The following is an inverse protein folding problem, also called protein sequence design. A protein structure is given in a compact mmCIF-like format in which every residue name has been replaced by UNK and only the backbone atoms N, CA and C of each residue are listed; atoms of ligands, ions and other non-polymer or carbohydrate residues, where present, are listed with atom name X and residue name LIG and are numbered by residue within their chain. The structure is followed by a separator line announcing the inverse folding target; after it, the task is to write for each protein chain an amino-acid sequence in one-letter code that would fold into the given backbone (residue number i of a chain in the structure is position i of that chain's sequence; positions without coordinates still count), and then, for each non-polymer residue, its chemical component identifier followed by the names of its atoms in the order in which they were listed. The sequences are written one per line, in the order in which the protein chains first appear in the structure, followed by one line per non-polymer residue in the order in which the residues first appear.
data_IF_372696193927
#
_entry.id   IF_372696193927
#
_cell.length_a   1.000
_cell.length_b   1.000
_cell.length_c   1.000
_cell.angle_alpha   90.00
_cell.angle_beta   90.00
_cell.angle_gamma   90.00
#
_symmetry.space_group_name_H-M   'P 1'
#
loop_
_entity.id
_entity.type
_entity.pdbx_description
1 polymer ?
#
# COMPACT_ATOMS: atom_id res chain seq x y z
N UNK A 1 22.03 4.25 13.19
CA UNK A 1 22.47 3.16 13.37
C UNK A 1 22.60 2.69 11.27
N UNK A 2 23.68 2.37 11.17
CA UNK A 2 23.78 1.96 10.07
C UNK A 2 23.25 0.57 9.85
N UNK A 3 22.10 0.47 9.14
CA UNK A 3 21.03 -0.99 8.87
C UNK A 3 22.17 -2.39 8.28
N UNK A 4 22.15 -3.31 9.18
CA UNK A 4 22.87 -4.41 8.76
C UNK A 4 22.17 -4.23 7.25
N UNK A 5 23.53 -4.62 6.41
CA UNK A 5 22.73 -5.50 5.23
C UNK A 5 21.92 -7.00 5.02
N UNK A 6 20.75 -6.71 4.56
CA UNK A 6 19.91 -8.26 4.56
C UNK A 6 21.03 -9.63 4.39
N UNK A 7 20.62 -10.36 5.49
CA UNK A 7 21.21 -11.55 5.06
C UNK A 7 21.34 -12.24 3.94
N UNK A 8 21.99 -12.30 3.07
CA UNK A 8 21.93 -13.08 1.59
C UNK A 8 20.77 -14.53 2.47
N UNK A 9 19.76 -13.93 1.50
CA UNK A 9 18.60 -14.91 1.90
C UNK A 9 18.45 -16.46 0.68
N UNK A 10 18.65 -17.23 1.16
CA UNK A 10 18.62 -18.55 0.24
C UNK A 10 17.47 -18.63 -0.72
N UNK A 11 17.62 -19.06 -1.95
CA UNK A 11 16.58 -18.80 -3.11
C UNK A 11 15.26 -19.42 -2.85
N UNK A 12 15.12 -20.27 -1.67
CA UNK A 12 13.95 -20.93 -1.63
C UNK A 12 13.00 -20.18 -0.31
N UNK A 13 13.48 -19.07 -0.06
CA UNK A 13 12.72 -18.22 1.02
C UNK A 13 12.77 -16.67 0.33
N UNK A 14 11.45 -16.16 0.03
CA UNK A 14 11.55 -14.71 -0.65
C UNK A 14 11.80 -13.73 0.47
N UNK A 15 12.58 -12.80 0.21
CA UNK A 15 13.67 -11.87 0.99
C UNK A 15 12.65 -11.12 1.53
N UNK A 16 11.11 -10.82 1.65
CA UNK A 16 9.96 -10.02 2.15
C UNK A 16 9.63 -10.79 3.56
N UNK A 17 9.86 -12.73 2.95
CA UNK A 17 9.62 -13.07 4.72
C UNK A 17 10.84 -13.49 5.45
N UNK A 18 12.18 -13.54 4.82
CA UNK A 18 13.37 -13.49 5.60
C UNK A 18 12.95 -12.39 6.08
N UNK A 19 12.96 -10.70 6.12
CA UNK A 19 13.06 -9.44 6.52
C UNK A 19 12.08 -9.79 7.73
N UNK A 20 10.75 -10.10 7.62
CA UNK A 20 10.07 -10.60 9.01
C UNK A 20 9.72 -11.64 9.60
N UNK A 21 11.07 -12.73 9.31
CA UNK A 21 10.83 -13.57 9.81
C UNK A 21 11.08 -13.99 11.86
N UNK A 22 11.49 -12.64 12.25
CA UNK A 22 11.59 -12.12 13.76
C UNK A 22 10.72 -11.68 14.39
N UNK A 23 9.54 -11.10 13.54
CA UNK A 23 8.42 -10.20 13.50
C UNK A 23 7.10 -11.06 14.41
N UNK A 24 7.06 -10.39 15.42
CA UNK A 24 5.47 -11.32 16.18
C UNK A 24 4.46 -10.39 15.75
N UNK A 25 4.74 -8.84 15.90
CA UNK A 25 3.37 -8.26 15.40
C UNK A 25 3.40 -7.37 14.49
N UNK A 26 2.82 -7.74 13.35
CA UNK A 26 3.19 -6.80 12.39
C UNK A 26 1.87 -6.22 11.70
N UNK A 27 1.95 -4.73 11.77
CA UNK A 27 1.00 -3.89 10.85
C UNK A 27 1.55 -3.72 9.26
N UNK A 28 0.03 -4.24 9.01
CA UNK A 28 0.27 -4.32 7.26
C UNK A 28 -0.87 -2.91 6.66
N UNK A 29 -0.33 -1.84 5.84
CA UNK A 29 -1.01 -0.41 5.97
C UNK A 29 -0.96 -0.17 4.91
N UNK A 30 -2.53 -0.08 4.16
CA UNK A 30 -2.38 0.59 2.76
C UNK A 30 -2.05 2.17 3.20
N UNK A 31 -1.18 2.45 1.94
CA UNK A 31 -0.50 3.71 2.19
C UNK A 31 -1.18 4.80 1.35
N UNK A 32 -1.89 4.40 0.00
CA UNK A 32 -2.56 5.63 -0.80
C UNK A 32 -3.54 5.77 -0.58
N UNK A 33 -4.15 4.59 0.64
CA UNK A 33 -5.34 4.88 0.74
C UNK A 33 -6.51 3.88 -0.23
N UNK A 34 -8.13 4.25 -0.05
CA UNK A 34 -9.06 3.83 -0.78
C UNK A 34 -9.75 2.21 -0.24
N UNK A 35 -8.62 1.35 -1.37
CA UNK A 35 -8.74 -0.39 -1.22
C UNK A 35 -7.16 -0.66 -1.12
N UNK A 36 -6.49 0.13 -0.90
CA UNK A 36 -4.86 -0.18 -0.67
C UNK A 36 -4.73 -1.58 -0.04
N UNK A 37 -5.36 -1.65 1.57
CA UNK A 37 -5.29 -2.54 2.74
C UNK A 37 -5.64 -3.65 1.91
N UNK A 38 -6.72 -3.80 1.03
CA UNK A 38 -6.97 -5.15 0.40
C UNK A 38 -5.68 -6.18 -0.31
N UNK A 39 -4.48 -4.95 -1.18
CA UNK A 39 -3.74 -5.72 -1.48
C UNK A 39 -2.60 -5.92 -0.38
N UNK A 40 -2.89 -5.95 0.77
CA UNK A 40 -2.18 -6.37 2.05
C UNK A 40 -2.86 -8.22 2.61
N UNK A 41 -4.01 -8.62 1.76
CA UNK A 41 -4.50 -9.82 1.94
C UNK A 41 -3.63 -11.02 2.01
N UNK A 42 -3.79 -11.32 0.52
CA UNK A 42 -2.32 -12.40 0.56
C UNK A 42 -1.10 -12.78 1.75
N UNK A 43 -0.43 -11.49 2.02
CA UNK A 43 0.66 -11.63 2.92
C UNK A 43 0.14 -11.88 4.43
N UNK A 44 -0.54 -11.15 4.62
CA UNK A 44 -1.97 -11.23 5.92
C UNK A 44 -1.86 -12.27 5.96
N UNK A 45 -2.72 -13.35 4.93
CA UNK A 45 -2.69 -14.96 5.02
C UNK A 45 -1.98 -15.65 5.26
N UNK A 46 -0.91 -14.96 4.29
CA UNK A 46 0.19 -16.10 4.50
C UNK A 46 0.84 -15.83 5.71
N UNK A 47 1.08 -14.69 6.62
CA UNK A 47 1.60 -14.25 7.98
C UNK A 47 0.82 -14.95 9.04
N UNK A 48 -0.38 -15.09 8.92
CA UNK A 48 -1.50 -15.84 9.99
C UNK A 48 -1.39 -16.81 9.71
N UNK A 49 -0.76 -18.10 8.77
CA UNK A 49 -0.66 -19.03 8.67
C UNK A 49 0.88 -19.86 9.23
N UNK A 50 1.87 -18.40 9.70
CA UNK A 50 2.82 -18.87 10.33
C UNK A 50 2.66 -18.19 11.94
N UNK A 51 1.40 -17.83 12.54
CA UNK A 51 0.97 -17.96 14.07
C UNK A 51 1.29 -15.96 14.61
N UNK A 52 1.57 -15.31 13.23
CA UNK A 52 2.13 -14.02 13.51
C UNK A 52 0.82 -13.61 13.78
N UNK A 53 1.11 -12.16 14.76
CA UNK A 53 0.20 -11.06 14.87
C UNK A 53 0.03 -10.29 13.62
N UNK A 54 -0.94 -10.21 12.95
CA UNK A 54 -0.91 -9.03 11.92
C UNK A 54 -2.22 -8.25 12.44
N UNK A 55 -2.34 -6.83 11.76
CA UNK A 55 -2.98 -5.85 12.37
C UNK A 55 -2.78 -5.38 11.04
N UNK A 56 -4.24 -5.06 10.65
CA UNK A 56 -4.31 -4.01 9.03
C UNK A 56 -5.01 -2.95 9.50
N UNK A 57 -4.38 -1.97 8.46
CA UNK A 57 -4.85 -0.51 8.71
C UNK A 57 -4.54 0.37 7.21
N UNK A 58 -5.90 1.21 6.89
CA UNK A 58 -5.38 1.76 5.84
C UNK A 58 -5.47 3.61 6.39
N UNK A 59 -4.80 4.43 5.16
CA UNK A 59 -5.24 5.70 5.22
C UNK A 59 -5.98 5.74 4.47
N UNK A 60 -7.62 6.30 5.19
CA UNK A 60 -8.93 6.01 4.75
C UNK A 60 -9.27 6.95 3.58
N UNK A 61 -10.18 6.73 3.04
CA UNK A 61 -10.77 7.55 1.62
C UNK A 61 -11.88 7.94 2.80
N UNK A 62 -13.08 7.29 3.05
CA UNK A 62 -13.88 7.16 4.06
C UNK A 62 -14.24 8.66 4.96
N UNK A 63 -15.04 9.40 5.16
CA UNK A 63 -15.03 11.01 5.92
C UNK A 63 -15.34 10.42 7.00
N UNK A 64 -14.42 10.00 7.49
CA UNK A 64 -13.94 9.64 9.38
C UNK A 64 -14.41 9.99 10.46
N UNK A 65 -14.48 11.50 10.03
CA UNK A 65 -15.00 12.55 11.04
C UNK A 65 -16.74 12.23 11.52
N UNK A 66 -17.21 11.61 10.21
CA UNK A 66 -18.74 11.13 10.39
C UNK A 66 -19.25 9.73 10.92
N UNK A 67 -17.81 8.93 11.70
CA UNK A 67 -17.92 8.04 12.71
C UNK A 67 -17.84 8.57 14.08
N UNK A 68 -18.58 7.82 15.33
CA UNK A 68 -19.29 7.83 16.55
C UNK A 68 -17.68 8.11 17.10
N UNK A 69 -17.57 8.89 18.09
CA UNK A 69 -16.71 9.33 19.31
C UNK A 69 -16.23 8.18 19.21
N UNK A 70 -16.80 7.05 19.94
CA UNK A 70 -16.19 5.79 20.74
C UNK A 70 -15.25 4.44 19.98
N UNK A 71 -15.25 5.17 18.59
CA UNK A 71 -14.50 4.53 17.83
C UNK A 71 -13.03 4.96 17.12
N UNK A 72 -12.65 6.04 18.44
CA UNK A 72 -11.38 6.59 18.24
C UNK A 72 -10.37 5.99 18.97
N UNK A 73 -9.07 5.58 18.82
CA UNK A 73 -8.29 5.00 20.13
C UNK A 73 -7.22 6.35 20.19
N UNK A 74 -7.53 7.33 19.49
CA UNK A 74 -6.36 8.22 19.53
C UNK A 74 -6.76 9.20 18.13
N UNK A 75 -6.21 10.78 18.36
CA UNK A 75 -6.05 11.89 16.98
C UNK A 75 -5.99 10.80 15.76
N UNK A 76 -6.80 10.98 14.79
CA UNK A 76 -6.58 10.30 13.61
C UNK A 76 -6.44 8.94 13.80
N UNK A 77 -6.50 8.34 14.16
CA UNK A 77 -6.70 6.44 14.07
C UNK A 77 -8.24 6.06 14.97
N UNK A 78 -8.92 5.90 13.61
CA UNK A 78 -10.02 4.85 13.97
C UNK A 78 -9.78 3.32 14.02
N UNK A 79 -10.66 2.31 15.32
CA UNK A 79 -10.79 1.07 15.28
C UNK A 79 -12.19 0.89 14.30
N UNK A 80 -12.07 0.25 13.39
CA UNK A 80 -13.24 0.31 12.35
C UNK A 80 -13.18 -1.55 12.57
N UNK A 81 -14.51 -1.84 13.13
CA UNK A 81 -14.73 -3.16 12.77
C UNK A 81 -16.17 -3.58 12.33
N UNK A 82 -16.68 -4.70 12.03
CA UNK A 82 -17.99 -4.98 11.40
C UNK A 82 -18.95 -4.29 11.54
N UNK A 83 -19.50 -3.57 12.58
CA UNK A 83 -20.68 -3.06 13.41
C UNK A 83 -20.51 -1.71 13.23
N UNK A 84 -18.96 -0.88 13.08
CA UNK A 84 -19.04 0.28 12.86
C UNK A 84 -19.75 1.11 12.07
N UNK A 85 -20.49 1.96 12.95
CA UNK A 85 -21.34 2.93 12.46
C UNK A 85 -21.14 4.16 10.82
N UNK A 86 -20.73 4.02 10.09
CA UNK A 86 -20.60 4.95 9.16
C UNK A 86 -20.98 5.33 7.54
N UNK A 87 -20.65 5.52 6.86
CA UNK A 87 -21.03 5.87 4.85
C UNK A 87 -21.42 4.35 4.55
N UNK A 88 -22.27 4.37 3.96
CA UNK A 88 -22.99 3.12 3.12
C UNK A 88 -22.33 3.23 2.34
N UNK A 89 -22.02 4.06 1.50
CA UNK A 89 -21.87 3.80 0.10
C UNK A 89 -20.23 3.20 -0.37
N UNK A 90 -19.78 3.82 0.36
CA UNK A 90 -17.98 4.18 0.50
C UNK A 90 -17.15 3.74 1.63
N UNK A 91 -17.19 2.34 2.24
CA UNK A 91 -15.95 2.32 3.19
C UNK A 91 -15.56 1.15 3.54
N UNK A 92 -14.39 0.95 2.33
CA UNK A 92 -13.28 0.04 2.58
C UNK A 92 -13.42 -1.07 3.45
N UNK A 93 -12.66 -0.43 4.85
CA UNK A 93 -12.00 -0.61 5.90
C UNK A 93 -13.39 -1.66 6.53
N UNK A 94 -14.66 -0.79 6.65
CA UNK A 94 -15.90 -1.64 7.19
C UNK A 94 -15.89 -2.68 6.48
N UNK A 95 -16.13 -2.62 4.96
CA UNK A 95 -16.47 -3.78 4.33
C UNK A 95 -15.28 -4.96 4.25
N UNK A 96 -14.36 -4.51 4.39
CA UNK A 96 -13.17 -5.28 5.01
C UNK A 96 -13.28 -6.60 5.86
N UNK A 97 -13.88 -5.65 7.25
CA UNK A 97 -13.41 -6.12 8.29
C UNK A 97 -15.39 -6.94 8.40
N UNK A 98 -16.16 -6.86 7.64
CA UNK A 98 -17.32 -7.37 7.60
C UNK A 98 -16.67 -8.98 6.88
N UNK A 99 -15.92 -8.46 5.87
CA UNK A 99 -15.57 -9.84 5.02
C UNK A 99 -14.94 -10.94 5.88
N UNK A 100 -13.73 -10.11 6.76
CA UNK A 100 -12.77 -10.77 7.47
C UNK A 100 -13.41 -11.69 8.54
N UNK A 101 -14.52 -11.18 9.05
CA UNK A 101 -15.52 -11.42 10.31
C UNK A 101 -16.59 -13.17 9.36
N UNK A 102 -16.82 -12.67 8.58
CA UNK A 102 -17.32 -13.62 7.96
C UNK A 102 -16.35 -14.80 7.11
N UNK A 103 -14.97 -14.82 6.98
CA UNK A 103 -14.34 -16.17 7.12
C UNK A 103 -13.59 -16.54 8.49
N UNK A 104 -13.93 -16.06 9.81
CA UNK A 104 -13.75 -16.42 10.66
C UNK A 104 -11.62 -15.73 11.30
N UNK A 105 -11.56 -14.86 10.38
CA UNK A 105 -10.72 -13.85 10.49
C UNK A 105 -10.63 -12.59 11.04
N UNK A 106 -9.21 -12.45 12.12
CA UNK A 106 -9.23 -11.07 12.85
C UNK A 106 -9.64 -9.94 12.20
N UNK A 107 -10.89 -9.40 12.67
CA UNK A 107 -11.78 -8.48 11.70
C UNK A 107 -11.77 -7.01 12.26
N UNK A 108 -10.61 -6.37 12.65
CA UNK A 108 -10.20 -5.14 12.65
C UNK A 108 -9.36 -4.19 11.81
N UNK A 109 -9.73 -3.55 11.29
CA UNK A 109 -8.93 -2.72 10.75
C UNK A 109 -9.17 -1.27 11.03
N UNK A 110 -7.69 -0.70 11.32
CA UNK A 110 -7.88 0.23 11.64
C UNK A 110 -7.68 1.51 10.52
N UNK A 111 -8.16 2.99 11.09
CA UNK A 111 -8.51 3.64 9.28
C UNK A 111 -7.74 5.29 9.85
N UNK A 112 -6.58 5.22 9.33
CA UNK A 112 -6.18 6.49 9.48
C UNK A 112 -6.45 8.09 8.64
N UNK A 113 -6.85 9.09 9.39
CA UNK A 113 -7.27 10.16 8.89
C UNK A 113 -6.73 10.46 7.59
N UNK A 114 -7.11 11.06 6.74
CA UNK A 114 -5.97 11.48 5.63
C UNK A 114 -5.62 13.27 6.07
N UNK A 115 -4.52 13.46 7.10
CA UNK A 115 -3.58 14.01 7.27
C UNK A 115 -2.66 14.78 6.88
N UNK A 116 -1.73 15.71 6.86
CA UNK A 116 -0.25 15.34 6.51
C UNK A 116 0.44 14.85 7.38
N UNK A 117 2.02 14.83 6.85
CA UNK A 117 3.59 13.74 7.65
C UNK A 117 3.02 13.81 8.87
N UNK A 118 2.89 14.96 10.39
CA UNK A 118 3.36 14.95 11.29
C UNK A 118 2.12 14.37 12.56
N UNK A 119 0.63 14.30 12.13
CA UNK A 119 -0.25 14.03 12.62
C UNK A 119 -0.74 12.33 12.27
N UNK A 120 -0.06 12.00 10.73
CA UNK A 120 0.06 10.55 10.82
C UNK A 120 1.07 9.99 11.36
N UNK A 121 2.29 10.15 11.64
CA UNK A 121 3.31 9.84 12.97
C UNK A 121 2.54 9.65 13.87
N UNK A 122 2.14 10.31 13.94
CA UNK A 122 1.84 10.58 15.42
C UNK A 122 0.77 9.61 15.49
N UNK A 123 0.16 9.31 14.90
CA UNK A 123 -1.13 8.06 14.73
C UNK A 123 -0.53 6.92 14.71
N UNK A 124 0.55 6.94 13.50
CA UNK A 124 1.16 5.28 13.24
C UNK A 124 1.70 5.09 14.58
N UNK A 125 2.82 6.37 15.30
CA UNK A 125 3.36 6.07 16.71
C UNK A 125 2.15 5.45 17.67
N UNK A 126 1.47 5.91 18.00
CA UNK A 126 0.52 5.81 18.70
C UNK A 126 -0.09 3.71 18.51
N UNK A 127 -0.69 3.94 17.27
CA UNK A 127 -1.00 2.60 17.23
C UNK A 127 0.06 1.17 17.47
N UNK A 128 1.53 1.77 16.91
CA UNK A 128 2.26 1.14 17.38
C UNK A 128 2.88 0.83 18.69
N UNK A 129 2.58 1.67 19.20
CA UNK A 129 3.10 1.34 21.14
C UNK A 129 1.71 0.86 21.59
N UNK A 130 0.76 1.09 21.31
CA UNK A 130 -0.53 -0.09 21.54
C UNK A 130 -0.85 -1.24 21.26
N UNK A 131 -0.27 -2.07 20.23
CA UNK A 131 -0.07 -3.26 19.46
C UNK A 131 1.24 -3.69 19.83
N UNK A 132 2.51 -3.25 20.34
CA UNK A 132 3.40 -3.51 20.40
C UNK A 132 3.59 -3.98 18.90
N UNK A 133 4.01 -3.25 18.23
CA UNK A 133 4.30 -3.50 16.64
C UNK A 133 5.78 -3.20 16.49
N UNK A 134 6.28 -4.73 15.87
CA UNK A 134 7.76 -4.52 15.48
C UNK A 134 7.85 -4.73 14.68
N UNK A 135 7.40 -4.51 13.25
CA UNK A 135 7.09 -4.38 11.89
C UNK A 135 5.98 -3.51 11.11
N UNK A 136 6.44 -2.95 10.38
CA UNK A 136 5.55 -2.39 9.61
C UNK A 136 5.53 -2.33 7.82
N UNK A 137 4.39 -3.11 7.67
CA UNK A 137 4.67 -3.01 5.84
C UNK A 137 3.61 -1.99 5.01
N UNK A 138 4.02 -1.04 4.31
CA UNK A 138 3.45 -0.10 3.92
C UNK A 138 3.34 -0.95 2.35
N UNK A 139 1.84 -0.78 2.43
CA UNK A 139 0.98 -1.54 0.77
C UNK A 139 0.54 -0.40 0.01
N UNK A 140 1.00 -0.62 -1.23
CA UNK A 140 0.38 0.70 -2.36
C UNK A 140 -0.33 -0.38 -3.56
N UNK A 141 -1.24 -0.49 -3.33
CA UNK A 141 -2.07 -0.77 -4.67
C UNK A 141 -1.56 -0.43 -5.96
N UNK A 142 -0.43 -0.57 -6.29
CA UNK A 142 0.22 0.13 -7.44
C UNK A 142 1.45 0.59 -6.93
N UNK A 143 2.35 1.50 -7.75
CA UNK A 143 4.11 1.42 -7.71
C UNK A 143 4.27 2.18 -7.79
N UNK A 144 3.56 3.81 -7.52
CA UNK A 144 3.25 5.25 -7.28
C UNK A 144 4.51 5.74 -6.46
N UNK A 145 4.29 5.04 -5.11
CA UNK A 145 5.02 5.14 -3.72
C UNK A 145 6.77 4.90 -4.41
N UNK A 146 7.21 3.84 -5.10
CA UNK A 146 8.42 3.95 -5.94
C UNK A 146 8.95 5.28 -6.38
N UNK A 147 8.01 6.32 -6.98
CA UNK A 147 8.49 7.68 -7.68
C UNK A 147 9.26 8.19 -6.52
N UNK A 148 10.36 8.78 -6.77
CA UNK A 148 11.46 10.01 -6.22
C UNK A 148 11.28 11.30 -6.79
N UNK A 149 10.13 11.79 -7.52
CA UNK A 149 10.25 13.02 -7.47
C UNK A 149 10.68 13.35 -9.41
N UNK A 150 11.46 12.89 -9.46
CA UNK A 150 12.05 13.72 -11.38
C UNK A 150 11.34 12.41 -12.06
N UNK A 151 10.60 11.49 -11.68
CA UNK A 151 10.03 10.90 -12.92
C UNK A 151 8.85 11.76 -13.95
N UNK A 152 9.04 11.42 -15.13
CA UNK A 152 8.15 12.00 -15.94
C UNK A 152 6.88 12.47 -15.41
N UNK A 153 6.24 10.81 -14.83
CA UNK A 153 4.48 11.45 -14.01
C UNK A 153 4.61 10.67 -13.10
N UNK A 154 4.24 11.10 -11.49
CA UNK A 154 4.57 10.54 -10.38
C UNK A 154 3.18 9.94 -9.83
N UNK A 155 2.25 9.13 -10.53
CA UNK A 155 0.68 8.71 -10.25
C UNK A 155 -0.09 9.35 -9.39
N UNK A 156 -0.32 9.43 -8.31
CA UNK A 156 -1.15 10.17 -7.36
C UNK A 156 0.14 10.17 -6.04
N UNK A 157 1.20 10.68 -5.75
CA UNK A 157 1.76 10.40 -4.91
C UNK A 157 1.65 11.15 -3.54
N UNK A 158 0.38 11.78 -3.17
CA UNK A 158 0.41 12.67 -2.19
C UNK A 158 0.06 11.65 -0.96
N UNK A 159 -1.10 10.80 -0.99
CA UNK A 159 -1.12 10.15 -0.16
C UNK A 159 -0.37 8.78 0.33
N UNK A 160 0.53 8.28 -0.53
CA UNK A 160 1.51 7.13 -0.08
C UNK A 160 2.79 7.58 0.30
N UNK A 161 3.19 9.11 -0.55
CA UNK A 161 4.27 9.61 0.14
C UNK A 161 3.86 10.13 1.59
N UNK A 162 3.00 10.39 1.88
CA UNK A 162 2.68 10.76 3.20
C UNK A 162 2.65 9.66 4.35
N UNK A 163 2.23 8.40 3.48
CA UNK A 163 2.63 7.51 4.88
C UNK A 163 3.93 6.99 4.75
N UNK A 164 5.03 6.82 3.87
CA UNK A 164 5.82 6.56 3.55
C UNK A 164 6.99 7.68 4.69
N UNK A 165 6.74 8.82 4.61
CA UNK A 165 7.08 10.05 5.51
C UNK A 165 6.96 9.63 6.71
N UNK A 166 5.50 9.09 6.83
CA UNK A 166 5.46 9.13 8.63
C UNK A 166 5.76 7.86 9.47
N UNK A 167 5.67 6.89 8.70
CA UNK A 167 6.62 5.63 8.82
C UNK A 167 8.30 5.36 9.29
N UNK A 168 9.07 6.49 7.68
CA UNK A 168 10.35 6.66 7.53
C UNK A 168 10.82 7.30 9.26
N UNK A 169 10.10 8.17 9.95
CA UNK A 169 9.78 8.48 11.23
C UNK A 169 9.92 7.83 12.09
N UNK A 170 9.16 6.57 12.18
CA UNK A 170 9.49 5.65 13.32
C UNK A 170 10.54 4.93 13.64
N UNK A 171 10.53 4.15 15.05
CA UNK A 171 11.42 3.53 15.88
C UNK A 171 10.81 2.34 15.76
N UNK A 172 10.57 1.77 14.94
CA UNK A 172 10.08 0.39 14.57
C UNK A 172 11.08 -0.83 14.01
N UNK A 173 11.21 -1.44 14.64
CA UNK A 173 12.73 -2.25 14.20
C UNK A 173 12.91 -2.76 12.44
N UNK A 174 11.65 -3.41 12.00
CA UNK A 174 11.57 -3.73 10.49
C UNK A 174 10.34 -2.30 10.08
N UNK A 175 10.96 -1.88 8.86
CA UNK A 175 9.94 -1.02 7.89
C UNK A 175 10.28 -1.14 6.55
N UNK A 176 8.98 -1.70 6.07
CA UNK A 176 9.19 -1.73 4.36
C UNK A 176 7.99 -1.63 3.79
N UNK A 177 8.19 -1.39 2.68
CA UNK A 177 7.41 -0.89 1.20
C UNK A 177 7.10 -2.14 0.51
N UNK A 178 5.47 -2.57 0.17
CA UNK A 178 5.44 -3.89 -0.62
C UNK A 178 4.21 -3.27 -1.72
N UNK A 179 4.91 -2.84 -2.78
CA UNK A 179 3.62 -2.46 -4.09
C UNK A 179 2.93 -3.79 -4.61
N UNK A 180 2.45 -3.95 -4.94
CA UNK A 180 1.15 -4.72 -5.55
C UNK A 180 0.22 -4.18 -6.91
N UNK A 181 0.49 -5.01 -8.29
CA UNK A 181 -0.07 -3.95 -8.72
C UNK A 181 0.50 -3.51 -10.36
N UNK A 182 2.07 -3.81 -10.50
CA UNK A 182 2.73 -3.13 -11.06
C UNK A 182 1.75 -3.01 -12.72
N UNK A 183 1.94 -1.76 -13.30
CA UNK A 183 0.97 -1.39 -14.42
C UNK A 183 -0.07 -0.39 -14.23
N UNK A 184 -0.55 -0.92 -12.90
CA UNK A 184 -1.67 0.06 -12.91
C UNK A 184 -1.79 1.63 -13.12
N UNK A 185 -0.83 2.20 -12.27
CA UNK A 185 -0.42 3.75 -12.69
C UNK A 185 -0.05 4.42 -13.76
N UNK A 186 -0.10 3.58 -15.34
CA UNK A 186 0.16 4.26 -16.11
C UNK A 186 -1.20 5.27 -16.33
N UNK A 187 -1.88 4.73 -15.93
CA UNK A 187 -3.32 5.46 -16.15
C UNK A 187 -3.26 7.20 -15.79
N UNK A 188 -2.52 6.92 -14.22
CA UNK A 188 -2.11 8.50 -13.53
C UNK A 188 -0.75 8.53 -14.31
N UNK A 189 -0.13 8.24 -15.14
CA UNK A 189 1.30 8.48 -15.98
C UNK A 189 2.37 8.50 -15.42
N UNK A 190 2.53 6.96 -14.57
CA UNK A 190 3.65 6.65 -14.26
C UNK A 190 3.98 6.38 -15.08
N UNK A 191 5.84 6.10 -15.59
CA UNK A 191 6.20 5.57 -16.45
C UNK A 191 6.49 4.23 -16.30
N UNK A 192 6.66 3.16 -16.46
CA UNK A 192 7.00 1.78 -15.89
C UNK A 192 8.73 1.51 -15.56
N UNK A 193 9.25 1.75 -17.45
CA UNK A 193 10.61 1.54 -17.08
C UNK A 193 11.71 3.10 -16.20
N UNK A 194 10.72 3.51 -15.52
CA UNK A 194 10.73 4.34 -14.33
C UNK A 194 11.05 3.87 -13.33
N UNK A 195 10.02 3.16 -12.82
CA UNK A 195 9.90 2.42 -11.80
C UNK A 195 10.79 1.09 -11.86
N UNK A 196 11.00 0.41 -13.09
CA UNK A 196 12.40 -0.20 -12.55
C UNK A 196 13.61 0.03 -12.57
N UNK A 197 13.82 1.60 -13.13
CA UNK A 197 14.94 2.20 -12.75
C UNK A 197 15.33 2.59 -11.59
N UNK A 198 13.80 2.45 -11.00
CA UNK A 198 14.09 3.10 -9.28
C UNK A 198 14.48 1.84 -8.73
N UNK A 199 13.84 0.57 -8.38
CA UNK A 199 13.93 -0.79 -8.31
C UNK A 199 15.73 -0.97 -8.20
N UNK A 200 16.00 -0.81 -10.00
CA UNK A 200 16.97 -1.27 -10.28
C UNK A 200 18.57 -0.34 -9.06
N UNK A 201 18.19 1.07 -9.17
CA UNK A 201 19.19 1.71 -8.13
C UNK A 201 18.88 1.58 -6.41
N UNK A 202 17.61 1.06 -6.31
CA UNK A 202 17.12 0.49 -4.85
C UNK A 202 18.47 -1.01 -4.49
N UNK A 203 17.95 -1.46 -5.34
CA UNK A 203 18.51 -2.96 -5.55
C UNK A 203 20.43 -2.70 -5.51
N UNK A 204 20.91 -1.77 -6.33
CA UNK A 204 22.51 -1.56 -6.06
C UNK A 204 22.59 -1.22 -4.67
N UNK A 205 21.60 -0.76 -3.55
CA UNK A 205 22.24 0.47 -2.29
C UNK A 205 21.56 -1.08 -1.48
N UNK A 206 21.11 -2.23 -1.91
CA UNK A 206 21.10 -3.69 -0.82
C UNK A 206 19.10 -2.96 -0.27
N UNK A 207 18.68 -2.51 -1.17
CA UNK A 207 17.23 -1.77 -0.45
C UNK A 207 15.88 -2.50 -1.64
N UNK A 208 16.23 -3.10 -2.78
CA UNK A 208 15.25 -4.23 -2.96
C UNK A 208 15.29 -5.56 -2.80
N UNK A 209 14.49 -6.00 -1.61
CA UNK A 209 13.70 -7.16 -1.30
C UNK A 209 13.35 -8.27 -2.58
N UNK A 210 13.72 -7.76 -3.49
CA UNK A 210 12.76 -8.61 -4.81
C UNK A 210 11.57 -8.79 -4.77
N UNK A 211 11.00 -9.54 -5.79
CA UNK A 211 9.85 -9.94 -6.14
C UNK A 211 8.90 -11.19 -5.40
N UNK A 212 7.85 -11.49 -5.88
CA UNK A 212 7.06 -12.15 -5.03
C UNK A 212 5.88 -12.53 -5.51
N UNK A 213 5.61 -13.35 -6.19
CA UNK A 213 4.32 -13.57 -7.25
C UNK A 213 3.35 -14.60 -6.41
N UNK A 214 2.46 -14.20 -6.18
CA UNK A 214 1.23 -14.53 -6.00
C UNK A 214 0.78 -15.95 -6.45
N UNK A 215 0.87 -17.47 -5.80
CA UNK A 215 0.24 -18.59 -6.72
C UNK A 215 -0.88 -18.24 -6.89
N UNK A 216 -1.68 -18.38 -7.82
CA UNK A 216 -3.26 -17.66 -8.58
C UNK A 216 -3.83 -18.85 -8.32
N UNK A 217 -4.03 -20.53 -7.80
CA UNK A 217 -4.37 -21.71 -7.42
C UNK A 217 -3.87 -21.43 -5.33
N UNK A 218 -3.22 -20.95 -5.20
CA UNK A 218 -2.82 -20.89 -3.62
C UNK A 218 -4.24 -20.02 -2.82
N UNK A 219 -4.47 -20.66 -1.89
CA UNK A 219 -5.21 -20.35 -0.74
C UNK A 219 -5.15 -18.77 -0.55
N UNK A 220 -4.21 -17.32 -0.67
CA UNK A 220 -4.02 -16.11 -0.91
C UNK A 220 -4.47 -15.68 -1.51
N UNK A 221 -4.43 -16.10 -3.03
CA UNK A 221 -5.14 -15.68 -3.80
C UNK A 221 -6.83 -16.01 -4.63
N UNK A 222 -7.38 -17.42 -3.92
CA UNK A 222 -8.76 -17.41 -3.81
C UNK A 222 -9.21 -16.12 -2.79
N UNK A 223 -8.64 -16.22 -1.56
CA UNK A 223 -9.33 -15.10 -0.44
C UNK A 223 -9.47 -14.27 -0.85
N UNK A 224 -8.44 -13.35 -1.43
CA UNK A 224 -8.37 -11.93 -2.38
C UNK A 224 -9.33 -11.88 -3.06
N UNK A 225 -9.22 -12.98 -4.23
CA UNK A 225 -10.33 -12.75 -5.07
C UNK A 225 -11.80 -12.51 -4.60
N UNK A 226 -12.13 -13.39 -3.54
CA UNK A 226 -13.35 -13.45 -2.91
C UNK A 226 -13.86 -12.13 -2.54
N UNK A 227 -12.80 -11.82 -1.16
CA UNK A 227 -12.83 -10.18 -0.92
C UNK A 227 -12.95 -9.18 -1.89
N UNK A 228 -12.45 -9.03 -2.81
CA UNK A 228 -12.45 -8.14 -3.55
C UNK A 228 -13.85 -7.85 -4.49
N UNK A 229 -13.91 -9.06 -4.55
CA UNK A 229 -15.55 -9.10 -5.27
C UNK A 229 -16.72 -9.16 -4.41
N UNK A 230 -16.32 -9.15 -3.06
CA UNK A 230 -17.28 -8.36 -2.12
C UNK A 230 -16.83 -7.21 -2.00
N UNK A 231 -16.05 -6.37 -1.91
CA UNK A 231 -15.89 -5.47 -2.31
C UNK A 231 -16.89 -4.77 -2.85
N UNK A 232 -16.49 -4.85 -4.38
CA UNK A 232 -17.21 -4.70 -5.41
C UNK A 232 -18.35 -4.50 -4.92
N UNK A 233 -19.12 -5.91 -5.11
CA UNK A 233 -20.98 -6.35 -4.78
C UNK A 233 -20.97 -4.76 -3.68
N UNK A 234 -20.09 -4.74 -2.24
CA UNK A 234 -20.42 -3.50 -1.38
C UNK A 234 -20.29 -2.02 -1.70
N UNK A 235 -19.64 -1.83 -2.91
CA UNK A 235 -19.27 -0.71 -3.72
C UNK A 235 -19.74 -0.50 -4.80
N UNK A 236 -20.62 -0.84 -5.48
CA UNK A 236 -21.15 -0.81 -6.87
C UNK A 236 -20.83 0.20 -7.79
N UNK A 237 -21.53 1.86 -6.85
CA UNK A 237 -21.08 2.62 -7.74
C UNK A 237 -19.39 3.39 -7.76
N UNK A 238 -18.31 2.80 -6.47
CA UNK A 238 -17.44 3.00 -6.54
C UNK A 238 -16.31 1.77 -6.44
N UNK A 239 -16.11 0.92 -7.12
CA UNK A 239 -15.52 -0.43 -7.10
C UNK A 239 -13.78 -0.01 -7.29
N UNK A 240 -13.26 -0.75 -6.46
CA UNK A 240 -12.06 -0.55 -6.81
C UNK A 240 -11.44 -1.21 -8.22
N UNK A 241 -11.12 -0.06 -8.76
CA UNK A 241 -10.40 -0.50 -10.10
C UNK A 241 -8.72 -1.24 -10.34
N UNK A 242 -8.26 -0.53 -9.32
CA UNK A 242 -6.64 -1.40 -8.75
C UNK A 242 -7.21 -2.63 -8.12
N UNK A 243 -7.67 -3.32 -7.46
CA UNK A 243 -7.88 -4.07 -6.65
C UNK A 243 -8.41 -5.18 -7.87
N UNK A 244 -9.60 -4.61 -8.65
CA UNK A 244 -10.14 -5.76 -9.78
C UNK A 244 -9.01 -5.99 -10.77
N UNK A 245 -8.15 -5.23 -11.37
CA UNK A 245 -7.20 -5.87 -12.03
C UNK A 245 -6.14 -6.68 -12.12
N UNK A 246 -5.75 -6.59 -10.38
CA UNK A 246 -4.77 -7.50 -9.31
C UNK A 246 -5.57 -9.03 -9.67
N UNK A 247 -6.82 -8.63 -9.10
CA UNK A 247 -8.03 -10.03 -8.90
C UNK A 247 -7.60 -10.97 -10.12
N UNK A 248 -8.21 -9.94 -11.54
CA UNK A 248 -7.82 -10.25 -12.76
C UNK A 248 -6.71 -11.18 -12.89
N UNK A 249 -5.41 -10.50 -13.01
CA UNK A 249 -4.20 -10.93 -12.85
C UNK A 249 -3.70 -12.30 -12.09
N UNK A 250 -4.24 -12.41 -10.90
CA UNK A 250 -4.28 -13.86 -10.21
C UNK A 250 -5.13 -14.92 -10.48
N UNK A 251 -6.41 -14.25 -11.72
CA UNK A 251 -6.46 -15.31 -12.54
C UNK A 251 -5.91 -15.99 -13.69
N UNK A 252 -4.26 -15.04 -13.93
CA UNK A 252 -3.86 -15.71 -15.24
C UNK A 252 -4.79 -14.89 -16.48
N UNK A 253 -5.49 -13.94 -16.31
CA UNK A 253 -6.35 -12.81 -17.00
C UNK A 253 -4.97 -11.96 -17.75
N UNK A 254 -5.22 -12.06 -18.98
CA UNK A 254 -3.62 -10.48 -19.90
C UNK A 254 -5.23 -9.72 -20.49
N UNK A 255 -4.28 -8.27 -20.57
CA UNK A 255 -5.22 -7.36 -21.39
C UNK A 255 -6.15 -6.78 -21.23
N UNK A 256 -7.13 -6.39 -22.20
CA UNK A 256 -8.19 -5.81 -21.63
C UNK A 256 -9.46 -6.09 -21.10
N UNK A 257 -9.08 -6.18 -19.55
CA UNK A 257 -10.06 -7.37 -18.93
C UNK A 257 -11.51 -6.13 -18.31
N UNK A 258 -12.47 -6.42 -18.84
CA UNK A 258 -13.13 -5.21 -18.41
C UNK A 258 -14.24 -5.97 -16.99
N UNK A 259 -14.59 -5.48 -15.96
CA UNK A 259 -15.01 -5.57 -14.50
C UNK A 259 -16.24 -4.96 -14.05
N UNK A 260 -15.95 -3.41 -14.95
CA UNK A 260 -16.78 -2.32 -14.14
C UNK A 260 -17.09 -1.32 -15.42
N UNK A 261 -18.22 -0.72 -14.92
CA UNK A 261 -18.58 0.24 -16.16
C UNK A 261 -18.02 1.84 -16.15
N UNK A 262 -17.42 2.03 -15.17
CA UNK A 262 -16.17 2.87 -14.90
C UNK A 262 -14.58 2.85 -15.91
N UNK A 263 -14.55 1.87 -16.33
CA UNK A 263 -13.50 1.78 -17.07
C UNK A 263 -14.00 1.83 -18.72
N UNK A 264 -14.91 1.75 -18.64
CA UNK A 264 -15.76 2.06 -19.70
C UNK A 264 -15.26 2.97 -20.74
N UNK A 265 -14.70 3.17 -22.34
CA UNK A 265 -14.28 3.70 -22.98
C UNK A 265 -12.70 3.76 -23.11
N UNK A 266 -12.12 3.24 -21.79
CA UNK A 266 -10.52 3.37 -21.37
C UNK A 266 -10.06 1.70 -21.69
N UNK A 267 -9.41 1.54 -22.01
CA UNK A 267 -8.26 -0.11 -22.22
C UNK A 267 -7.34 -0.22 -21.31
N UNK A 268 -7.68 -1.29 -20.60
CA UNK A 268 -7.26 -1.70 -19.38
C UNK A 268 -5.99 -2.56 -19.49
N UNK A 269 -4.50 -3.08 -19.05
CA UNK A 269 -4.10 -3.88 -20.15
C UNK A 269 -3.41 -5.26 -18.25
N UNK A 270 -4.29 -5.33 -18.02
CA UNK A 270 -3.62 -6.60 -16.61
C UNK A 270 -2.85 -7.68 -17.59
N UNK A 271 -2.08 -7.46 -16.40
CA UNK A 271 -0.70 -8.23 -16.72
C UNK A 271 0.08 -9.09 -15.42
N UNK A 272 0.60 -10.24 -15.91
CA UNK A 272 0.82 -11.03 -14.62
C UNK A 272 1.60 -10.99 -13.58
N UNK A 273 2.36 -9.18 -14.21
CA UNK A 273 3.31 -8.79 -12.76
C UNK A 273 2.24 -7.89 -12.20
N UNK A 274 0.67 -7.38 -12.53
CA UNK A 274 0.31 -6.63 -10.93
C UNK A 274 -0.21 -7.93 -10.00
N UNK A 275 -0.09 -9.16 -10.35
CA UNK A 275 -0.15 -10.17 -9.34
C UNK A 275 1.32 -10.76 -8.33
N UNK A 276 2.30 -9.77 -8.58
CA UNK A 276 3.46 -9.78 -8.03
C UNK A 276 3.98 -8.71 -7.45
N UNK A 277 4.00 -8.99 -6.05
CA UNK A 277 4.68 -7.90 -4.96
C UNK A 277 6.11 -7.30 -5.35
N UNK A 278 6.56 -6.17 -5.44
CA UNK A 278 8.17 -5.45 -5.08
C UNK A 278 8.27 -4.77 -3.86
N UNK A 279 9.03 -5.39 -2.83
CA UNK A 279 9.06 -5.02 -1.86
C UNK A 279 10.56 -4.16 -1.62
N UNK A 280 10.60 -3.71 -0.64
CA UNK A 280 11.92 -2.42 -0.95
C UNK A 280 12.14 -2.35 0.42
N UNK A 281 13.46 -1.93 1.08
CA UNK A 281 13.28 -0.89 2.67
C UNK A 281 12.90 0.20 2.99
N UNK A 282 12.07 0.12 3.39
CA UNK A 282 10.95 2.01 3.63
C UNK A 282 12.07 3.00 3.66
N UNK A 283 13.25 2.82 4.47
CA UNK A 283 14.34 3.60 5.01
C UNK A 283 15.12 4.15 4.09
N UNK A 284 15.59 3.27 2.70
CA UNK A 284 16.27 2.97 1.66
C UNK A 284 15.05 3.80 0.85
N UNK A 285 14.23 3.60 0.48
CA UNK A 285 13.41 3.91 -0.42
C UNK A 285 13.06 5.34 0.29
N UNK A 286 13.05 5.77 1.44
CA UNK A 286 12.21 7.10 1.79
C UNK A 286 13.71 7.97 1.74
N UNK A 287 14.86 8.18 1.74
CA UNK A 287 16.12 8.58 1.37
C UNK A 287 16.11 8.39 0.01
N UNK A 288 15.67 7.82 -1.01
CA UNK A 288 15.57 8.26 -2.50
C UNK A 288 14.43 9.55 -2.69
N UNK A 289 13.36 9.82 -2.13
CA UNK A 289 12.87 10.80 -2.49
C UNK A 289 13.11 12.09 -2.14
N UNK A 290 13.28 12.60 -3.54
CA UNK A 290 13.78 14.34 -3.42
C UNK A 290 12.92 15.20 -2.60
N UNK A 291 12.07 15.35 -2.47
CA UNK A 291 10.98 16.35 -1.56
C UNK A 291 10.37 15.89 -0.21
N UNK A 292 10.67 14.63 0.13
CA UNK A 292 10.46 14.08 1.21
C UNK A 292 10.60 15.18 2.76
N UNK A 293 11.69 16.04 2.63
CA UNK A 293 12.12 16.93 3.90
C UNK A 293 11.51 18.32 3.45
N UNK A 294 10.84 18.32 2.76
CA UNK A 294 9.65 19.43 1.71
C UNK A 294 8.61 19.44 2.85
N UNK A 295 8.24 17.95 2.59
CA UNK A 295 6.77 17.77 2.91
C UNK A 295 6.60 17.47 4.71
N UNK A 296 8.18 16.82 5.42
CA UNK A 296 8.20 16.63 6.73
C UNK A 296 6.89 17.44 7.63
N UNK A 297 7.03 18.74 7.20
CA UNK A 297 6.28 19.53 8.62
C UNK A 297 4.93 20.00 7.95
N UNK A 298 3.97 18.91 7.17
CA UNK A 298 3.07 19.03 6.97
C UNK A 298 2.00 18.34 7.77
N UNK A 299 1.02 18.87 8.21
CA UNK A 299 -0.69 18.71 9.14
C UNK A 299 -2.11 18.68 8.29
N UNK A 300 -1.86 19.11 6.84
CA UNK A 300 -3.19 18.38 6.28
C UNK A 300 -2.65 17.86 4.55
N UNK A 301 -2.99 17.10 3.82
CA UNK A 301 -2.66 17.08 2.74
C UNK A 301 -2.86 17.55 1.80
N UNK A 302 -3.19 19.13 1.71
CA UNK A 302 -3.53 19.84 0.72
C UNK A 302 -1.78 20.71 1.08
N UNK A 303 -1.33 20.48 1.89
CA UNK A 303 -0.13 21.17 2.12
C UNK A 303 1.07 20.16 1.51
N UNK A 304 0.83 18.93 1.78
CA UNK A 304 1.70 17.95 0.98
C UNK A 304 1.76 17.87 -0.77
N UNK A 305 0.38 18.15 -0.94
CA UNK A 305 -0.13 18.38 -2.47
C UNK A 305 0.68 19.64 -3.10
N UNK A 306 0.54 20.53 -2.56
CA UNK A 306 1.05 22.11 -2.93
C UNK A 306 2.64 21.85 -3.23
N UNK A 307 3.57 21.11 -1.68
CA UNK A 307 4.73 20.92 -1.73
C UNK A 307 5.07 20.40 -2.57
N UNK A 308 4.55 19.41 -2.88
CA UNK A 308 4.57 18.23 -4.35
C UNK A 308 4.91 19.09 -5.45
N UNK A 309 4.11 19.95 -5.85
CA UNK A 309 3.77 20.56 -6.93
C UNK A 309 5.45 21.34 -6.75
N UNK A 310 5.23 22.31 -6.05
CA UNK A 310 6.07 23.67 -5.85
C UNK A 310 7.88 22.78 -6.11
N UNK A 311 7.91 21.70 -5.96
CA UNK A 311 8.83 21.05 -6.14
C UNK A 311 9.28 20.07 -7.38
N UNK A 312 8.10 19.70 -8.07
CA UNK A 312 8.16 19.86 -9.54
C UNK A 312 8.15 20.69 -10.48
N UNK A 313 7.75 21.64 -10.02
CA UNK A 313 8.92 23.18 -10.78
C UNK A 313 9.58 23.69 -11.01
N UNK A 314 10.25 23.70 -9.75
CA UNK A 314 12.00 23.70 -9.77
C UNK A 314 13.08 22.78 -10.12
N UNK A 315 12.14 21.71 -11.00
CA UNK A 315 13.22 20.47 -11.61
C UNK A 315 13.10 20.06 -12.40
N UNK A 316 14.04 19.36 -13.22
CA UNK A 316 13.84 18.84 -14.81
C UNK A 316 13.39 17.23 -14.62
N UNK A 317 12.77 16.55 -15.23
CA UNK A 317 12.40 15.24 -15.49
C UNK A 317 12.86 14.73 -16.32
N UNK A 318 13.26 13.28 -15.86
CA UNK A 318 13.74 12.42 -16.75
C UNK A 318 13.09 12.10 -17.95
N UNK A 319 13.69 11.67 -18.88
CA UNK A 319 12.91 11.14 -20.41
C UNK A 319 12.46 10.01 -20.55
N UNK A 320 11.40 9.41 -20.31
CA UNK A 320 10.95 8.39 -20.87
C UNK A 320 11.14 7.39 -21.43
N UNK A 321 11.70 6.20 -21.36
CA UNK A 321 12.11 5.16 -22.38
C UNK A 321 11.44 4.48 -22.41
N UNK A 322 10.85 3.82 -23.40
CA UNK A 322 10.12 2.62 -24.02
C UNK A 322 10.56 1.61 -23.51
N UNK A 323 9.82 0.42 -22.61
CA UNK A 323 10.24 -0.64 -22.30
C UNK A 323 10.56 -1.56 -23.48
N UNK A 324 11.50 -2.10 -23.77
CA UNK A 324 11.51 -2.81 -25.10
C UNK A 324 10.70 -4.22 -25.17
N UNK A 325 10.14 -3.89 -25.99
CA UNK A 325 9.25 -5.55 -26.86
C UNK A 325 10.12 -6.38 -27.19
#
# INVERSE_FOLDING_TARGET
MASTPPASSPLDTPPLFAALHGARSVLLAGAGGGFDVYAALPLAIALWNRGVTVHLANLSFTPLEMLDLNVWTAPDVAVVRPETAGPEEYFPERTLARWLAAHDLPATVYAFARTGVQPLRAAYRHLAGELGIDAIVLIDGGTDILMRGDESGLGTPAEDITSLAAVAGLDVPVKLVSCLGFGIDAYHGVVHSQVLENLAALDRDGGYLGMLSIPGAGREAVLYRDAVADAHRATPMRPSIVQGQIAAATRGDFGDVQFTRRTAGSTLFVNPLMAAYFTVDLVMLAGRCLYLDRIEQTVGMRQVATRIEAFREDITFRTPRAFPH
#
